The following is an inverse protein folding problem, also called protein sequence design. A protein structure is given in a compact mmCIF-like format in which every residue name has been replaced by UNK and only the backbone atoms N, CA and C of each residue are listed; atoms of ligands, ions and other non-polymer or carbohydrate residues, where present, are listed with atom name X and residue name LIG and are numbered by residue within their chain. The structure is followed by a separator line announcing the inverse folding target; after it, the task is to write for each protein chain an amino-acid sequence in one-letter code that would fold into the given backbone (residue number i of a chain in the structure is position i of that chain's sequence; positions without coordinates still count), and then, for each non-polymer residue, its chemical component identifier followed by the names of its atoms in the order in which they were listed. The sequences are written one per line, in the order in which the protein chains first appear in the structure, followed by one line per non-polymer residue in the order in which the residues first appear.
data_IF_793083311448
#
_entry.id   IF_793083311448
#
_cell.length_a   1.000
_cell.length_b   1.000
_cell.length_c   1.000
_cell.angle_alpha   90.00
_cell.angle_beta   90.00
_cell.angle_gamma   90.00
#
_symmetry.space_group_name_H-M   'P 1'
#
loop_
_entity.id
_entity.type
_entity.pdbx_description
1 polymer ?
#
# COMPACT_ATOMS: atom_id res chain seq x y z
N UNK A 1 -10.59 -9.12 -14.45
CA UNK A 1 -11.90 -9.03 -13.85
C UNK A 1 -11.46 -7.84 -12.66
N UNK A 2 -12.06 -7.12 -12.10
CA UNK A 2 -11.96 -6.28 -10.90
C UNK A 2 -13.06 -6.64 -9.61
N UNK A 3 -13.19 -6.67 -8.52
CA UNK A 3 -13.71 -6.30 -7.41
C UNK A 3 -13.78 -5.19 -7.42
N UNK A 4 -15.26 -4.46 -6.83
CA UNK A 4 -15.61 -3.32 -5.98
C UNK A 4 -16.17 -3.41 -4.82
N UNK A 5 -15.41 -2.74 -3.75
CA UNK A 5 -15.80 -2.64 -2.25
C UNK A 5 -16.51 -1.72 -1.89
N UNK A 6 -15.91 -0.75 -2.57
CA UNK A 6 -16.29 1.19 -2.47
C UNK A 6 -15.53 1.35 -3.40
N UNK A 7 -16.19 3.38 -3.36
CA UNK A 7 -15.84 4.04 -4.29
C UNK A 7 -13.99 4.47 -4.53
N UNK A 8 -13.13 3.94 -3.07
CA UNK A 8 -12.27 4.12 -3.04
C UNK A 8 -11.31 2.77 -3.51
N UNK A 9 -12.22 1.81 -3.25
CA UNK A 9 -11.65 0.20 -3.37
C UNK A 9 -11.86 -0.53 -4.26
N UNK A 10 -10.64 -0.41 -5.47
CA UNK A 10 -10.92 -1.19 -6.94
C UNK A 10 -10.23 -2.12 -6.66
N UNK A 11 -10.59 -3.45 -7.04
CA UNK A 11 -9.11 -4.41 -7.16
C UNK A 11 -9.37 -5.40 -8.16
N UNK A 12 -8.03 -4.98 -9.15
CA UNK A 12 -8.00 -5.68 -9.96
C UNK A 12 -7.74 -7.39 -9.79
N UNK A 13 -8.45 -8.31 -10.36
CA UNK A 13 -8.55 -9.73 -10.28
C UNK A 13 -7.69 -10.28 -11.72
N UNK A 14 -6.68 -10.81 -11.28
CA UNK A 14 -6.23 -12.06 -12.69
C UNK A 14 -6.44 -13.89 -12.66
N UNK A 15 -6.58 -14.17 -13.33
CA UNK A 15 -7.16 -15.62 -13.25
C UNK A 15 -6.94 -16.60 -14.11
N UNK A 16 -5.37 -16.84 -14.14
CA UNK A 16 -5.07 -17.62 -14.40
C UNK A 16 -5.20 -19.60 -14.46
N UNK A 17 -5.08 -20.17 -15.49
CA UNK A 17 -5.26 -21.92 -15.60
C UNK A 17 -4.65 -22.50 -14.44
N UNK A 18 -4.99 -22.91 -13.55
CA UNK A 18 -5.04 -24.21 -12.66
C UNK A 18 -3.28 -24.76 -12.92
N UNK A 19 -2.28 -24.91 -11.85
CA UNK A 19 -1.26 -24.67 -11.56
C UNK A 19 0.49 -24.07 -12.46
N UNK A 20 -0.85 -22.97 -13.32
CA UNK A 20 0.17 -21.81 -13.94
C UNK A 20 -0.33 -20.41 -13.36
N UNK A 21 -0.64 -20.09 -12.44
CA UNK A 21 -0.68 -18.89 -11.76
C UNK A 21 0.57 -17.95 -11.82
N UNK A 22 2.22 -18.20 -12.39
CA UNK A 22 2.78 -17.37 -12.29
C UNK A 22 3.18 -16.44 -13.68
N UNK A 23 2.01 -17.21 -14.73
CA UNK A 23 1.77 -16.73 -15.76
C UNK A 23 1.02 -15.32 -15.86
N UNK A 24 0.02 -14.68 -14.43
CA UNK A 24 -0.65 -14.10 -14.31
C UNK A 24 0.66 -12.55 -14.08
N UNK A 25 1.50 -13.19 -12.82
CA UNK A 25 2.13 -12.15 -12.37
C UNK A 25 2.42 -10.79 -12.97
N UNK A 26 2.92 -10.45 -14.41
CA UNK A 26 3.24 -9.49 -15.15
C UNK A 26 1.86 -8.60 -15.67
N UNK A 27 0.44 -9.66 -15.16
CA UNK A 27 -0.90 -8.68 -16.06
C UNK A 27 -0.81 -8.45 -14.82
N UNK A 28 -1.48 -8.64 -13.61
CA UNK A 28 -1.42 -8.10 -12.48
C UNK A 28 -0.96 -6.82 -11.91
N UNK A 29 0.61 -6.82 -12.46
CA UNK A 29 1.44 -6.00 -11.64
C UNK A 29 0.83 -4.45 -12.96
N UNK A 30 0.68 -4.93 -14.27
CA UNK A 30 0.35 -3.64 -15.52
C UNK A 30 -0.88 -3.07 -15.16
N UNK A 31 -2.17 -4.20 -14.28
CA UNK A 31 -3.40 -3.32 -14.26
C UNK A 31 -2.95 -2.32 -12.81
N UNK A 32 -2.34 -2.92 -12.07
CA UNK A 32 -2.28 -1.90 -10.96
C UNK A 32 -1.61 -0.90 -10.88
N UNK A 33 -0.37 -0.97 -11.87
CA UNK A 33 0.22 0.38 -12.13
C UNK A 33 -0.67 1.23 -13.26
N UNK A 34 -1.59 0.66 -14.22
CA UNK A 34 -2.40 1.30 -14.79
C UNK A 34 -3.38 2.12 -14.74
N UNK A 35 -3.81 1.16 -13.35
CA UNK A 35 -4.97 1.85 -12.27
C UNK A 35 -4.95 2.27 -11.38
N UNK A 36 -3.05 3.13 -10.78
CA UNK A 36 -2.77 3.19 -9.60
C UNK A 36 -3.32 2.59 -8.60
N UNK A 37 -3.45 1.67 -8.65
CA UNK A 37 -3.92 0.60 -7.88
C UNK A 37 -3.16 -0.33 -7.18
N UNK A 38 -2.89 0.06 -5.38
CA UNK A 38 -1.54 -0.78 -4.75
C UNK A 38 -2.21 -2.04 -4.48
N UNK A 39 -3.60 -2.50 -4.10
CA UNK A 39 -3.95 -3.83 -3.86
C UNK A 39 -4.43 -4.11 -5.21
N UNK A 40 -4.66 -6.34 -5.12
CA UNK A 40 -4.52 -6.94 -6.31
C UNK A 40 -4.67 -8.14 -6.06
N UNK A 41 -5.23 -9.17 -7.06
CA UNK A 41 -5.37 -10.49 -6.68
C UNK A 41 -5.16 -10.77 -7.83
N UNK A 42 -4.68 -11.97 -7.74
CA UNK A 42 -4.03 -13.49 -8.39
C UNK A 42 -4.44 -14.83 -8.29
N UNK A 43 -5.39 -15.49 -8.99
CA UNK A 43 -5.49 -17.34 -8.57
C UNK A 43 -5.31 -18.18 -10.25
N UNK A 44 -5.12 -19.40 -9.52
CA UNK A 44 -4.91 -20.61 -10.49
C UNK A 44 -6.58 -20.87 -9.83
N UNK A 45 -7.59 -20.66 -9.66
CA UNK A 45 -8.84 -21.23 -9.11
C UNK A 45 -8.28 -21.63 -7.36
N UNK A 46 -7.45 -22.50 -7.37
CA UNK A 46 -6.79 -23.54 -6.10
C UNK A 46 -5.90 -22.20 -5.25
N UNK A 47 -4.76 -21.68 -5.77
CA UNK A 47 -4.04 -20.91 -5.13
C UNK A 47 -4.36 -19.27 -5.14
N UNK A 48 -4.52 -18.29 -4.31
CA UNK A 48 -4.51 -17.32 -4.44
C UNK A 48 -3.99 -15.90 -3.54
N UNK A 49 -3.56 -15.40 -4.41
CA UNK A 49 -2.30 -14.20 -4.05
C UNK A 49 -2.95 -13.14 -3.88
N UNK A 50 -2.59 -12.52 -2.88
CA UNK A 50 -3.66 -11.18 -2.25
C UNK A 50 -2.26 -10.28 -2.55
N UNK A 51 -2.11 -9.24 -3.20
CA UNK A 51 -1.33 -8.33 -3.44
C UNK A 51 -1.02 -6.74 -2.63
N UNK A 52 -0.61 -6.83 -1.67
CA UNK A 52 -0.26 -5.64 -0.78
C UNK A 52 1.02 -4.96 -1.94
N UNK A 53 0.46 -3.65 -2.67
CA UNK A 53 1.54 -3.24 -3.60
C UNK A 53 2.91 -4.17 -4.11
N UNK A 54 4.16 -4.13 -4.52
CA UNK A 54 4.50 -5.65 -4.55
C UNK A 54 4.41 -7.12 -3.93
N UNK A 55 4.47 -6.83 -2.64
CA UNK A 55 4.18 -8.05 -1.72
C UNK A 55 2.67 -8.61 -1.97
N UNK A 56 2.80 -9.96 -1.57
CA UNK A 56 1.55 -10.70 -1.49
C UNK A 56 1.30 -11.38 -0.32
N UNK A 57 0.28 -11.82 0.36
CA UNK A 57 0.02 -13.13 0.67
C UNK A 57 -0.61 -14.20 -0.12
N UNK A 58 0.02 -15.84 0.22
CA UNK A 58 -0.69 -16.82 -0.68
C UNK A 58 -1.73 -17.92 0.60
N UNK A 59 -2.81 -17.78 0.28
CA UNK A 59 -3.74 -19.08 0.65
C UNK A 59 -4.32 -19.74 -0.68
N UNK A 60 -4.72 -21.01 0.00
CA UNK A 60 -5.03 -22.07 -0.93
C UNK A 60 -6.84 -21.95 -0.56
N UNK A 61 -7.39 -22.59 -1.91
CA UNK A 61 -8.84 -22.87 -1.46
C UNK A 61 -9.32 -23.87 -0.34
N UNK A 62 -8.38 -24.92 -0.24
CA UNK A 62 -8.13 -26.03 0.96
C UNK A 62 -8.20 -24.72 2.06
N UNK A 63 -7.07 -23.91 2.79
CA UNK A 63 -7.55 -23.07 3.28
C UNK A 63 -8.62 -22.47 3.91
N UNK A 64 -9.05 -21.93 2.91
CA UNK A 64 -10.47 -21.15 2.84
C UNK A 64 -11.38 -22.16 3.71
N UNK A 65 -11.89 -23.39 3.51
CA UNK A 65 -12.45 -24.29 3.57
C UNK A 65 -12.37 -25.05 5.02
N UNK A 66 -10.63 -24.79 5.67
CA UNK A 66 -11.03 -25.31 6.40
C UNK A 66 -10.75 -24.10 7.82
N UNK A 67 -10.47 -22.92 7.43
CA UNK A 67 -10.30 -21.80 8.08
C UNK A 67 -10.79 -21.04 7.87
N UNK A 68 -12.52 -20.71 7.72
CA UNK A 68 -12.83 -19.64 7.07
C UNK A 68 -13.25 -18.18 8.02
N UNK A 69 -13.32 -18.20 9.04
CA UNK A 69 -13.16 -17.31 10.29
C UNK A 69 -11.89 -16.55 10.46
N UNK A 70 -10.45 -17.45 10.14
CA UNK A 70 -9.00 -16.88 10.06
C UNK A 70 -9.15 -16.17 8.25
N UNK A 71 -9.47 -16.04 7.57
CA UNK A 71 -9.87 -15.89 6.04
C UNK A 71 -10.64 -14.25 6.11
N UNK A 72 -12.04 -14.52 6.86
CA UNK A 72 -12.76 -13.17 7.12
C UNK A 72 -12.09 -11.97 7.95
N UNK A 73 -11.20 -12.55 8.73
CA UNK A 73 -10.33 -11.66 9.34
C UNK A 73 -9.44 -10.76 8.55
N UNK A 74 -9.02 -11.66 8.06
CA UNK A 74 -7.97 -11.28 6.45
C UNK A 74 -8.40 -10.40 5.77
N UNK A 75 -9.53 -11.19 5.26
CA UNK A 75 -10.10 -10.58 4.20
C UNK A 75 -10.86 -8.59 5.36
N UNK A 76 -11.19 -8.81 5.75
CA UNK A 76 -11.58 -7.63 6.40
C UNK A 76 -10.52 -6.40 6.81
N UNK A 77 -9.50 -6.71 7.08
CA UNK A 77 -8.21 -6.28 7.11
C UNK A 77 -7.60 -5.74 5.90
N UNK A 78 -7.26 -6.49 4.73
CA UNK A 78 -7.33 -6.42 3.80
C UNK A 78 -7.61 -5.58 2.19
N UNK A 79 -9.06 -5.15 2.61
CA UNK A 79 -10.20 -4.13 2.33
C UNK A 79 -9.47 -3.35 2.83
N UNK A 80 -9.13 -2.90 3.85
CA UNK A 80 -8.94 -1.43 4.28
C UNK A 80 -7.80 -0.64 3.65
N UNK A 81 -8.04 0.84 3.15
CA UNK A 81 -6.86 1.59 3.33
C UNK A 81 -6.01 1.98 4.03
N UNK A 82 -6.59 2.30 5.11
CA UNK A 82 -5.36 2.66 5.78
C UNK A 82 -4.50 1.69 6.59
N UNK A 83 -5.06 -0.38 6.47
CA UNK A 83 -3.96 -1.04 6.73
C UNK A 83 -2.48 -0.90 5.86
N UNK A 84 -2.90 0.09 4.67
CA UNK A 84 -1.84 -0.52 3.60
C UNK A 84 -0.35 0.28 4.18
N UNK A 85 -0.04 1.19 4.94
CA UNK A 85 0.96 1.71 5.58
C UNK A 85 1.49 0.53 6.90
N UNK A 86 -0.06 0.28 7.02
CA UNK A 86 0.07 -0.08 8.62
C UNK A 86 1.34 -1.75 8.27
N UNK A 87 0.40 -2.22 7.27
CA UNK A 87 1.46 -3.48 7.14
C UNK A 87 2.90 -3.20 6.28
N UNK A 88 3.46 -2.64 6.62
CA UNK A 88 4.34 -1.68 6.22
C UNK A 88 5.38 -1.89 7.74
N UNK A 89 5.07 -1.76 8.81
CA UNK A 89 5.55 -0.92 10.10
C UNK A 89 5.42 -2.61 10.90
N UNK A 90 4.68 -3.33 10.61
CA UNK A 90 4.39 -4.58 11.35
C UNK A 90 6.03 -5.40 11.17
N UNK A 91 6.58 -5.23 12.37
CA UNK A 91 7.50 -5.83 13.02
C UNK A 91 6.67 -7.06 13.24
N UNK A 92 7.40 -8.16 13.00
CA UNK A 92 7.14 -9.72 13.00
C UNK A 92 7.21 -9.53 14.86
N UNK A 93 5.83 -9.93 15.44
CA UNK A 93 5.73 -9.88 16.86
C UNK A 93 5.51 -8.18 17.25
N UNK A 94 4.54 -7.48 17.69
CA UNK A 94 3.37 -8.53 18.33
C UNK A 94 1.78 -8.38 18.03
N UNK A 95 1.36 -9.56 18.14
CA UNK A 95 -0.16 -9.66 17.99
C UNK A 95 -0.80 -9.54 16.06
N UNK A 96 -0.61 -10.68 15.62
CA UNK A 96 -0.72 -11.40 14.45
C UNK A 96 -0.73 -12.58 14.31
N UNK A 97 -2.11 -13.11 14.52
CA UNK A 97 -2.73 -14.67 14.60
C UNK A 97 -2.05 -15.51 13.73
N UNK A 98 -0.68 -15.33 12.59
CA UNK A 98 -0.27 -16.12 11.76
C UNK A 98 1.04 -15.82 11.62
N UNK A 99 1.59 -16.74 12.01
CA UNK A 99 3.34 -16.98 11.82
C UNK A 99 3.59 -18.41 11.90
N UNK A 100 4.72 -18.44 10.81
CA UNK A 100 5.91 -19.07 10.50
C UNK A 100 6.19 -19.63 9.19
N UNK A 101 5.42 -19.01 8.23
CA UNK A 101 6.65 -18.99 6.59
C UNK A 101 6.60 -17.51 5.80
N UNK A 102 7.17 -16.61 6.81
CA UNK A 102 7.59 -15.52 6.39
C UNK A 102 9.14 -15.08 6.34
N UNK A 103 9.94 -15.34 5.82
CA UNK A 103 11.12 -14.69 5.02
C UNK A 103 10.46 -13.15 4.83
N UNK A 104 9.69 -12.61 5.30
CA UNK A 104 9.72 -11.07 4.99
C UNK A 104 10.61 -10.23 5.53
N UNK A 105 11.38 -9.55 4.26
CA UNK A 105 12.41 -9.03 4.54
C UNK A 105 12.09 -7.41 4.59
N UNK A 106 11.67 -6.96 6.22
CA UNK A 106 11.36 -5.68 6.54
C UNK A 106 11.87 -4.97 5.87
N UNK A 107 13.27 -4.68 5.23
CA UNK A 107 13.95 -4.11 4.34
C UNK A 107 13.33 -3.43 2.86
N UNK A 108 12.19 -4.63 2.31
CA UNK A 108 11.79 -4.31 1.10
C UNK A 108 10.64 -3.43 1.39
N UNK A 109 9.68 -3.58 2.49
CA UNK A 109 8.97 -2.94 2.53
C UNK A 109 9.20 -1.29 3.29
N UNK A 110 10.01 -0.94 3.59
CA UNK A 110 10.88 0.49 4.08
C UNK A 110 11.11 1.18 2.55
N UNK A 111 11.73 0.23 1.84
CA UNK A 111 11.98 0.60 0.35
C UNK A 111 10.50 1.18 -0.29
N UNK A 112 9.83 0.49 -0.39
CA UNK A 112 8.14 0.51 -1.08
C UNK A 112 7.49 1.94 -0.16
N UNK A 113 7.91 1.98 1.17
CA UNK A 113 7.20 2.99 1.51
C UNK A 113 8.10 4.36 1.08
N UNK A 114 9.56 4.33 1.09
CA UNK A 114 10.23 5.85 0.64
C UNK A 114 9.86 5.52 -0.75
N UNK A 115 9.85 5.17 -1.47
CA UNK A 115 9.25 4.76 -3.05
C UNK A 115 8.09 6.02 -2.96
N UNK A 116 7.17 5.54 -2.22
CA UNK A 116 5.56 6.02 -2.06
C UNK A 116 5.30 7.34 -1.89
N UNK A 117 6.46 7.75 -0.48
CA UNK A 117 6.45 9.30 0.12
C UNK A 117 7.34 10.16 -1.24
N UNK A 118 8.41 9.02 -1.84
CA UNK A 118 9.02 10.19 -2.91
C UNK A 118 8.10 10.07 -4.06
N UNK A 119 7.67 9.19 -4.25
CA UNK A 119 6.38 9.63 -5.37
C UNK A 119 5.32 10.97 -5.36
N UNK A 120 4.86 10.56 -4.15
CA UNK A 120 4.06 11.62 -3.33
C UNK A 120 4.30 12.94 -3.45
N UNK A 121 5.75 13.37 -2.36
CA UNK A 121 6.21 14.48 -2.76
C UNK A 121 6.67 15.23 -3.97
N UNK A 122 7.11 14.38 -5.22
CA UNK A 122 7.65 14.48 -6.50
C UNK A 122 6.05 15.14 -6.97
N UNK A 123 5.17 14.08 -6.74
CA UNK A 123 3.66 14.97 -7.38
C UNK A 123 3.30 15.88 -6.61
N UNK A 124 3.43 16.61 -5.80
CA UNK A 124 2.95 17.90 -4.88
C UNK A 124 4.32 18.55 -5.32
N UNK A 125 5.10 18.75 -5.45
CA UNK A 125 6.06 19.39 -6.28
C UNK A 125 5.28 20.01 -7.76
N UNK A 126 5.48 18.86 -8.70
CA UNK A 126 4.46 18.91 -10.06
C UNK A 126 3.33 20.21 -9.24
N UNK A 127 2.47 19.87 -8.78
CA UNK A 127 1.02 20.57 -8.40
C UNK A 127 1.64 21.91 -8.47
N UNK A 128 2.52 22.08 -6.97
CA UNK A 128 2.82 23.64 -6.75
C UNK A 128 3.28 24.17 -7.92
N UNK A 129 4.24 23.61 -8.39
CA UNK A 129 4.81 24.04 -10.21
C UNK A 129 3.58 24.85 -10.87
N UNK A 130 2.96 23.83 -11.51
CA UNK A 130 1.53 24.20 -12.22
C UNK A 130 0.73 24.73 -11.64
N UNK A 131 0.21 25.05 -10.35
CA UNK A 131 -0.69 26.31 -9.90
C UNK A 131 0.07 27.71 -9.65
N UNK A 132 1.29 27.72 -10.10
CA UNK A 132 1.89 29.37 -10.01
C UNK A 132 2.47 29.35 -8.59
N UNK A 133 2.30 29.00 -7.73
CA UNK A 133 2.90 29.64 -6.59
C UNK A 133 4.27 29.96 -6.34
N UNK A 134 5.08 29.44 -7.59
CA UNK A 134 6.15 30.15 -7.27
C UNK A 134 6.48 31.13 -8.84
N UNK A 135 5.43 31.86 -9.03
CA UNK A 135 5.77 32.75 -10.21
C UNK A 135 6.47 33.48 -9.77
N UNK A 136 7.70 34.13 -10.43
CA UNK A 136 8.47 35.46 -9.97
C UNK A 136 9.83 35.08 -9.28
N UNK A 137 10.27 33.70 -9.18
CA UNK A 137 10.90 33.28 -8.29
C UNK A 137 12.30 32.77 -9.36
N UNK A 138 13.37 32.80 -8.96
CA UNK A 138 14.52 32.03 -9.48
C UNK A 138 14.72 30.57 -9.82
N UNK A 139 14.75 29.65 -10.75
CA UNK A 139 14.34 28.54 -11.49
C UNK A 139 15.42 27.14 -10.25
N UNK A 140 16.15 27.89 -9.62
CA UNK A 140 16.56 27.41 -8.73
C UNK A 140 16.34 27.34 -7.10
N UNK A 141 15.76 28.39 -7.09
CA UNK A 141 14.67 28.47 -5.78
C UNK A 141 13.87 28.55 -5.64
N UNK A 142 12.68 28.25 -7.18
CA UNK A 142 11.33 27.30 -6.73
C UNK A 142 11.69 26.10 -6.37
N UNK A 143 12.30 25.35 -6.66
CA UNK A 143 12.63 23.81 -6.87
C UNK A 143 12.91 23.52 -5.53
N UNK A 144 14.06 23.90 -4.81
CA UNK A 144 14.65 24.25 -3.27
C UNK A 144 12.91 24.73 -2.43
N UNK A 145 12.41 25.83 -2.57
CA UNK A 145 11.21 26.31 -1.50
C UNK A 145 10.13 25.01 -2.07
N UNK A 146 9.72 24.44 -3.14
CA UNK A 146 9.21 23.54 -3.86
C UNK A 146 9.33 22.42 -3.03
N UNK A 147 10.37 21.77 -2.48
CA UNK A 147 10.47 20.46 -1.81
C UNK A 147 10.25 21.14 -0.28
N UNK A 148 11.00 21.68 0.01
CA UNK A 148 10.57 22.33 1.40
C UNK A 148 9.83 23.09 2.28
N UNK A 149 8.66 22.88 1.31
CA UNK A 149 7.37 23.05 1.39
C UNK A 149 6.68 21.54 1.68
N UNK A 150 7.04 20.60 0.49
CA UNK A 150 6.50 19.34 0.47
C UNK A 150 6.88 18.72 1.72
N UNK A 151 8.22 18.61 2.37
CA UNK A 151 8.27 18.67 3.44
C UNK A 151 8.02 18.29 4.60
N UNK A 152 7.47 19.98 4.81
CA UNK A 152 6.90 20.53 5.90
C UNK A 152 5.41 20.06 5.88
N UNK A 153 4.74 19.83 4.91
CA UNK A 153 3.42 19.26 5.17
C UNK A 153 3.43 18.10 5.39
N UNK A 154 4.24 17.22 4.76
CA UNK A 154 4.14 16.10 5.31
C UNK A 154 4.74 15.61 6.59
N UNK A 155 5.37 16.13 7.02
CA UNK A 155 6.20 16.53 8.64
C UNK A 155 4.84 16.90 9.46
N UNK A 156 4.33 17.73 8.88
CA UNK A 156 2.83 18.51 9.90
C UNK A 156 2.02 17.58 9.59
N UNK A 157 1.77 16.68 8.67
CA UNK A 157 0.60 15.65 8.50
C UNK A 157 0.79 14.54 9.50
N UNK A 158 1.90 13.82 9.67
CA UNK A 158 2.29 12.30 10.74
C UNK A 158 2.23 13.91 12.11
N UNK A 159 2.83 14.71 12.17
CA UNK A 159 2.96 15.54 13.36
C UNK A 159 1.48 15.95 13.91
N UNK A 160 0.56 16.26 12.84
CA UNK A 160 -0.52 16.05 13.56
C UNK A 160 -1.59 14.78 13.75
N UNK A 161 -1.08 13.82 12.84
CA UNK A 161 -1.40 12.73 13.22
C UNK A 161 -1.61 11.65 14.33
N UNK A 162 0.26 12.10 14.50
CA UNK A 162 1.01 10.74 15.68
C UNK A 162 0.76 11.98 16.84
N UNK A 163 0.26 13.39 17.09
CA UNK A 163 0.58 14.00 18.34
C UNK A 163 -1.86 15.27 18.60
N UNK A 164 -2.63 14.91 17.46
CA UNK A 164 -3.75 14.71 17.80
C UNK A 164 -4.75 13.61 17.86
N UNK A 165 -4.33 13.12 16.59
CA UNK A 165 -5.06 11.76 16.47
C UNK A 165 -5.29 10.61 17.50
N UNK A 166 -3.98 10.58 18.14
CA UNK A 166 -3.32 9.16 18.97
C UNK A 166 -3.80 9.69 20.74
N UNK A 167 -4.21 10.92 20.89
CA UNK A 167 -4.61 11.69 22.20
C UNK A 167 -3.09 10.94 22.69
N UNK A 168 -2.32 12.19 23.15
CA UNK A 168 -1.05 12.41 23.98
C UNK A 168 -1.00 12.06 24.77
N UNK A 169 -1.84 12.03 25.66
CA UNK A 169 -2.32 11.97 26.86
C UNK A 169 -1.88 10.04 27.39
N UNK A 170 -1.08 9.34 26.68
CA UNK A 170 -0.45 8.10 26.97
C UNK A 170 1.27 7.99 26.92
N UNK A 171 2.00 9.57 26.54
CA UNK A 171 3.58 9.51 26.62
C UNK A 171 3.56 10.84 28.09
N UNK A 172 3.20 9.82 29.31
CA UNK A 172 3.36 10.01 30.42
C UNK A 172 4.05 8.92 31.40
#
# INVERSE_FOLDING_TARGET
MVIFINTEIVIPVEVEKYGSIASGEGQIMQYKADWDKKLGILTDGYTWRFFNNNQYRTFTLDYFFRKPDEFLAFWHEYIKPENYYISFFDVAGETNLFDKSRELHADSYRELFFEDITSLIRNFKKKLNIEGYFKGSEESGKERKATEITYAYIIQFILYKTLVDNDFARFG
#
